data_IF_391209741020
#
_entry.id   IF_391209741020
#
_cell.length_a   1.000
_cell.length_b   1.000
_cell.length_c   1.000
_cell.angle_alpha   90.00
_cell.angle_beta   90.00
_cell.angle_gamma   90.00
#
_symmetry.space_group_name_H-M   'P 1'
#
loop_
_entity.id
_entity.type
_entity.pdbx_description
1 polymer ?
#
# COMPACT_ATOMS: atom_id res chain seq x y z
N UNK A 1 21.99 -1.22 6.53
CA UNK A 1 20.76 -1.61 6.66
C UNK A 1 19.94 -1.39 7.92
N UNK A 2 19.79 -1.55 9.04
CA UNK A 2 18.77 -0.65 10.03
C UNK A 2 18.47 0.59 9.92
N UNK A 3 19.36 1.40 9.20
CA UNK A 3 18.49 2.70 9.10
C UNK A 3 17.13 2.75 7.59
N UNK A 4 17.56 2.11 6.66
CA UNK A 4 16.93 1.74 6.01
C UNK A 4 15.50 1.07 6.16
N UNK A 5 15.66 -0.07 6.95
CA UNK A 5 14.62 -0.97 7.82
C UNK A 5 13.55 0.13 8.59
N UNK A 6 14.18 0.86 9.14
CA UNK A 6 13.76 1.43 10.20
C UNK A 6 12.96 2.89 9.41
N UNK A 7 13.60 3.20 8.14
CA UNK A 7 12.91 4.47 7.50
C UNK A 7 11.90 3.49 7.12
N UNK A 8 11.75 2.52 6.60
CA UNK A 8 10.56 2.06 6.05
C UNK A 8 9.23 1.65 6.80
N UNK A 9 9.84 1.02 8.07
CA UNK A 9 8.86 0.99 8.84
C UNK A 9 7.97 2.11 9.31
N UNK A 10 8.78 3.25 9.74
CA UNK A 10 7.75 4.40 9.97
C UNK A 10 7.56 5.11 8.69
N UNK A 11 7.68 4.85 7.12
CA UNK A 11 6.79 5.34 6.31
C UNK A 11 5.80 4.34 6.06
N UNK A 12 5.68 3.16 6.26
CA UNK A 12 4.67 2.47 6.66
C UNK A 12 3.58 2.76 7.60
N UNK A 13 3.95 2.97 8.61
CA UNK A 13 2.49 3.62 9.35
C UNK A 13 2.36 5.02 8.81
N UNK A 14 2.59 5.90 8.21
CA UNK A 14 2.60 7.21 7.52
C UNK A 14 1.78 6.42 6.16
N UNK A 15 2.00 5.62 5.11
CA UNK A 15 1.28 4.70 4.22
C UNK A 15 0.22 4.19 4.57
N UNK A 16 -0.10 3.59 5.27
CA UNK A 16 -1.36 3.01 6.07
C UNK A 16 -2.39 3.83 6.50
N UNK A 17 -2.13 4.70 6.90
CA UNK A 17 -2.14 6.16 7.89
C UNK A 17 -3.34 6.40 6.89
N UNK A 18 -2.81 7.50 5.79
CA UNK A 18 -3.19 8.03 4.71
C UNK A 18 -4.00 7.06 3.83
N UNK A 19 -3.47 5.80 3.71
CA UNK A 19 -4.62 5.03 2.99
C UNK A 19 -5.68 4.80 3.02
N UNK A 20 -5.56 4.58 4.96
CA UNK A 20 -7.52 4.08 5.55
C UNK A 20 -7.65 5.40 5.70
N UNK A 21 -7.35 7.05 5.76
CA UNK A 21 -7.78 8.18 5.57
C UNK A 21 -8.52 8.18 4.64
N UNK A 22 -7.70 7.78 3.36
CA UNK A 22 -8.54 8.39 2.02
C UNK A 22 -9.72 7.19 1.62
N UNK A 23 -9.61 6.16 2.13
CA UNK A 23 -10.68 5.10 2.01
C UNK A 23 -11.96 5.22 3.22
N UNK A 24 -11.72 5.83 4.13
CA UNK A 24 -12.59 6.58 4.83
C UNK A 24 -13.08 7.31 4.60
N UNK A 25 -12.60 8.58 3.89
CA UNK A 25 -13.07 9.80 3.23
C UNK A 25 -13.65 9.42 1.83
N UNK A 26 -13.33 8.23 1.48
CA UNK A 26 -14.26 7.71 -0.07
C UNK A 26 -15.59 7.21 0.49
N UNK A 27 -15.47 6.56 1.53
CA UNK A 27 -16.57 5.89 1.73
C UNK A 27 -17.33 6.59 2.64
N UNK A 28 -17.19 7.43 3.17
CA UNK A 28 -17.92 9.05 3.51
C UNK A 28 -18.55 9.72 2.53
N UNK A 29 -17.76 10.16 1.62
CA UNK A 29 -18.45 10.80 0.60
C UNK A 29 -19.56 9.78 -0.12
N UNK A 30 -19.31 8.40 -0.37
CA UNK A 30 -20.50 7.75 -1.09
C UNK A 30 -21.46 8.16 -0.19
N UNK A 31 -21.60 7.75 0.98
CA UNK A 31 -22.26 7.26 1.99
C UNK A 31 -22.99 8.61 2.13
N UNK A 32 -22.20 10.09 2.00
CA UNK A 32 -23.48 11.00 1.94
C UNK A 32 -23.30 11.99 1.24
N UNK A 33 -23.45 11.51 -0.37
CA UNK A 33 -23.65 12.24 -1.48
C UNK A 33 -22.58 13.18 -1.56
N UNK A 34 -21.29 13.66 -1.19
CA UNK A 34 -20.71 14.57 -0.86
C UNK A 34 -19.95 15.24 -2.28
N UNK A 35 -20.03 16.70 -2.52
CA UNK A 35 -19.24 16.92 -3.78
C UNK A 35 -17.81 16.50 -3.91
N UNK A 36 -17.44 16.29 -4.64
CA UNK A 36 -15.56 16.19 -4.37
C UNK A 36 -14.85 16.81 -4.51
N UNK A 37 -14.12 17.51 -3.83
CA UNK A 37 -13.62 18.88 -3.75
C UNK A 37 -12.10 18.93 -3.88
N UNK A 38 -11.50 19.57 -4.42
CA UNK A 38 -9.94 19.85 -4.79
C UNK A 38 -8.42 19.54 -3.63
N UNK A 39 -9.19 20.58 -2.38
CA UNK A 39 -8.55 20.76 -1.47
C UNK A 39 -8.31 19.75 -0.97
N UNK A 40 -9.62 18.75 -0.46
CA UNK A 40 -9.66 17.35 0.69
C UNK A 40 -9.63 16.19 -0.20
N UNK A 41 -10.78 16.04 -0.93
CA UNK A 41 -10.80 14.79 -1.17
C UNK A 41 -9.48 14.37 -2.43
N UNK A 42 -9.12 15.43 -3.64
CA UNK A 42 -7.72 15.12 -4.17
C UNK A 42 -7.16 14.66 -3.73
N UNK A 43 -6.38 15.99 -2.91
CA UNK A 43 -5.14 15.82 -2.02
C UNK A 43 -5.00 14.61 -1.44
N UNK A 44 -6.05 14.80 -0.84
CA UNK A 44 -6.12 13.05 0.18
C UNK A 44 -5.44 12.09 -0.66
N UNK A 45 -6.39 11.71 -1.55
CA UNK A 45 -5.97 10.53 -2.54
C UNK A 45 -4.87 11.15 -3.19
N UNK A 46 -4.42 11.90 -3.52
CA UNK A 46 -3.18 11.86 -4.03
C UNK A 46 -1.57 11.85 -3.07
N UNK A 47 -1.84 12.68 -2.08
CA UNK A 47 -1.11 12.04 -0.85
C UNK A 47 -0.36 10.24 -0.45
N UNK A 48 -1.86 10.09 -0.83
CA UNK A 48 -1.77 7.98 -0.54
C UNK A 48 -1.17 7.62 -1.81
N UNK A 49 -1.54 8.15 -2.76
CA UNK A 49 -0.68 7.31 -3.93
C UNK A 49 0.49 7.99 -3.71
N UNK A 50 1.10 8.63 -3.81
CA UNK A 50 2.62 9.34 -3.52
C UNK A 50 3.20 8.63 -2.61
N UNK A 51 2.92 8.71 -1.51
CA UNK A 51 3.19 7.85 -0.49
C UNK A 51 3.01 6.61 0.11
N UNK A 52 2.22 6.13 -0.52
CA UNK A 52 2.22 4.26 -0.85
C UNK A 52 3.29 4.06 -1.76
N UNK A 53 3.72 4.77 -3.15
CA UNK A 53 4.67 4.67 -4.54
C UNK A 53 6.14 4.73 -3.55
N UNK A 54 6.02 5.22 -2.93
CA UNK A 54 7.40 5.73 -2.17
C UNK A 54 8.20 4.89 -1.49
N UNK A 55 6.91 4.38 -0.33
CA UNK A 55 6.81 2.90 0.45
C UNK A 55 7.04 1.72 -0.65
N UNK A 56 6.35 1.69 -1.34
CA UNK A 56 7.01 0.77 -2.06
C UNK A 56 8.41 0.28 -2.58
N UNK A 57 8.64 1.52 -3.47
CA UNK A 57 10.04 1.89 -3.57
C UNK A 57 11.48 1.40 -2.69
N UNK A 58 10.94 2.64 -1.37
CA UNK A 58 11.98 2.00 -0.53
C UNK A 58 11.70 0.65 0.00
N UNK A 59 10.83 -0.11 -0.08
CA UNK A 59 10.80 -1.62 0.14
C UNK A 59 11.39 -2.42 -0.53
N UNK A 60 11.36 -2.12 -2.05
CA UNK A 60 12.04 -2.99 -2.93
C UNK A 60 13.73 -2.82 -2.89
N UNK A 61 14.21 -1.41 -2.70
CA UNK A 61 15.58 -1.36 -2.36
C UNK A 61 16.26 -2.02 -1.03
N UNK A 62 14.66 -2.18 -0.09
CA UNK A 62 15.19 -3.24 1.21
C UNK A 62 15.56 -4.74 0.83
N UNK A 63 14.39 -5.02 0.20
CA UNK A 63 13.98 -6.45 -0.38
C UNK A 63 15.37 -6.89 -1.06
N UNK A 64 15.96 -6.47 -2.02
CA UNK A 64 17.81 -6.30 -2.56
C UNK A 64 18.73 -6.06 -1.95
N UNK A 65 18.86 -5.54 -0.76
CA UNK A 65 19.67 -5.07 0.37
C UNK A 65 19.97 -6.24 1.52
N UNK A 66 18.34 -6.80 1.82
CA UNK A 66 18.37 -7.59 3.32
C UNK A 66 18.67 -8.60 3.00
N UNK A 67 18.81 -9.56 4.16
CA UNK A 67 19.13 -11.39 3.88
C UNK A 67 17.72 -11.54 3.48
N UNK A 68 16.72 -10.94 4.85
CA UNK A 68 15.37 -11.13 4.47
C UNK A 68 14.69 -11.64 3.13
N UNK A 69 15.21 -10.60 1.90
CA UNK A 69 14.72 -9.99 0.85
C UNK A 69 15.10 -11.37 -0.48
N UNK A 70 15.62 -10.61 -1.12
CA UNK A 70 16.06 -11.47 -2.38
C UNK A 70 17.73 -12.44 -1.91
N UNK A 71 17.98 -12.48 -1.18
CA UNK A 71 19.46 -13.23 -0.72
C UNK A 71 18.56 -14.39 -0.20
N UNK A 72 17.84 -14.25 1.25
CA UNK A 72 17.27 -15.58 1.27
C UNK A 72 16.25 -16.28 0.36
N UNK A 73 15.86 -15.72 -0.68
CA UNK A 73 14.86 -16.33 -1.95
C UNK A 73 16.21 -16.85 -2.56
N UNK A 74 17.45 -16.59 -2.96
CA UNK A 74 18.29 -16.91 -3.77
C UNK A 74 18.98 -18.45 -3.38
N UNK A 75 19.06 -18.11 -1.57
CA UNK A 75 20.22 -18.90 -1.30
C UNK A 75 19.02 -20.15 -0.65
N UNK A 76 17.86 -20.10 -0.40
CA UNK A 76 17.09 -21.30 0.63
C UNK A 76 16.14 -22.19 -1.02
N UNK A 77 16.14 -21.28 -2.02
CA UNK A 77 15.02 -21.46 -2.97
C UNK A 77 13.42 -21.27 -2.14
N UNK A 78 12.42 -21.39 -2.45
CA UNK A 78 11.21 -21.18 -2.75
C UNK A 78 10.78 -22.89 -2.14
N UNK A 79 11.49 -23.68 -2.03
CA UNK A 79 10.89 -24.82 -1.29
C UNK A 79 11.25 -25.53 -0.32
N UNK A 80 13.05 -24.23 0.14
CA UNK A 80 13.61 -24.89 1.41
C UNK A 80 13.01 -23.77 2.10
N UNK A 81 12.47 -22.74 2.34
CA UNK A 81 11.54 -21.84 2.70
C UNK A 81 10.44 -21.99 3.84
N UNK A 82 11.33 -21.91 5.45
CA UNK A 82 9.46 -21.89 6.41
C UNK A 82 8.55 -20.63 5.76
N UNK A 83 7.76 -20.82 6.63
CA UNK A 83 6.12 -19.96 6.34
C UNK A 83 6.63 -18.12 6.93
N UNK A 84 7.41 -18.34 7.91
CA UNK A 84 7.74 -16.62 8.14
C UNK A 84 8.83 -16.15 6.93
N UNK A 85 10.08 -16.80 6.52
CA UNK A 85 11.07 -16.51 5.59
C UNK A 85 10.04 -16.31 3.78
N UNK A 86 9.26 -16.72 3.74
CA UNK A 86 7.73 -16.86 2.56
C UNK A 86 7.59 -15.83 2.73
N UNK A 87 6.93 -15.43 3.43
CA UNK A 87 6.17 -14.45 3.75
C UNK A 87 7.01 -13.06 3.32
N UNK A 88 8.11 -12.64 4.16
CA UNK A 88 8.98 -12.07 3.60
C UNK A 88 9.58 -11.57 2.90
N UNK A 89 10.05 -12.62 1.93
CA UNK A 89 10.55 -12.58 0.70
C UNK A 89 10.28 -12.88 -0.88
N UNK A 90 8.70 -13.40 -0.28
CA UNK A 90 7.92 -13.45 -1.44
C UNK A 90 6.72 -13.23 -1.37
N UNK A 91 5.37 -13.35 -0.30
CA UNK A 91 4.25 -12.67 0.08
C UNK A 91 3.93 -11.53 0.22
N UNK A 92 4.78 -11.26 0.80
CA UNK A 92 4.86 -9.33 1.45
C UNK A 92 5.44 -8.32 0.28
N UNK A 93 6.53 -8.74 -0.50
CA UNK A 93 6.49 -7.15 -1.90
C UNK A 93 5.88 -8.08 -2.96
N UNK A 94 5.46 -9.19 -3.20
CA UNK A 94 4.37 -9.63 -4.29
C UNK A 94 3.15 -8.65 -4.16
N UNK A 95 2.40 -8.87 -2.75
CA UNK A 95 0.57 -8.53 -2.43
C UNK A 95 1.41 -6.97 -2.21
N UNK A 96 2.04 -6.37 -2.16
CA UNK A 96 2.34 -4.85 -1.91
C UNK A 96 2.43 -4.33 -3.59
N UNK A 97 3.13 -5.31 -4.25
CA UNK A 97 3.30 -4.64 -5.74
C UNK A 97 1.69 -4.54 -6.01
N UNK A 98 0.95 -6.06 -6.07
CA UNK A 98 -0.69 -5.72 -6.38
C UNK A 98 -1.31 -4.36 -5.62
N UNK A 99 -1.24 -4.40 -4.28
CA UNK A 99 -1.87 -3.20 -3.66
C UNK A 99 -1.62 -2.03 -4.26
N UNK A 100 -0.47 -1.62 -4.70
CA UNK A 100 -0.16 -0.67 -5.31
C UNK A 100 -0.41 -0.28 -7.05
N UNK A 101 -0.41 -1.07 -7.59
CA UNK A 101 -1.05 -1.37 -9.00
C UNK A 101 -2.44 -0.94 -8.81
N UNK A 102 -3.54 -1.89 -7.52
CA UNK A 102 -4.98 -1.13 -7.28
C UNK A 102 -4.98 0.19 -6.80
N UNK A 103 -4.06 0.94 -6.71
CA UNK A 103 -4.29 2.49 -5.89
C UNK A 103 -3.98 3.26 -6.62
N UNK A 104 -2.87 2.78 -8.01
CA UNK A 104 -2.82 3.73 -9.53
C UNK A 104 -3.42 3.42 -10.54
N UNK A 105 -4.45 2.38 -10.61
CA UNK A 105 -5.39 2.47 -11.28
C UNK A 105 -7.34 3.39 -10.42
N UNK A 106 -6.84 2.74 -8.94
CA UNK A 106 -8.43 3.83 -8.37
C UNK A 106 -7.69 5.22 -8.61
N UNK A 107 -6.13 5.28 -8.68
CA UNK A 107 -6.51 6.80 -9.10
C UNK A 107 -6.39 7.04 -10.92
N UNK A 108 -6.42 6.54 -11.54
CA UNK A 108 -6.09 6.92 -13.22
C UNK A 108 -7.83 6.69 -13.41
N UNK A 109 -8.61 5.98 -13.08
CA UNK A 109 -10.17 5.51 -12.74
C UNK A 109 -10.84 6.97 -12.09
N UNK A 110 -10.49 7.51 -10.88
CA UNK A 110 -11.13 8.79 -10.98
C UNK A 110 -11.21 10.11 -11.30
N UNK A 111 -10.18 10.32 -12.14
CA UNK A 111 -10.12 11.11 -13.22
C UNK A 111 -11.04 11.50 -14.64
N UNK A 112 -11.15 10.29 -14.87
CA UNK A 112 -12.76 9.78 -15.56
C UNK A 112 -13.50 10.10 -15.64
N UNK A 113 -14.41 10.26 -14.21
CA UNK A 113 -15.47 10.74 -14.05
C UNK A 113 -15.66 11.86 -14.44
N UNK A 114 -16.70 12.99 -14.42
CA UNK A 114 -17.09 14.20 -14.19
C UNK A 114 -17.61 14.25 -13.08
N UNK A 115 -18.58 13.73 -12.04
CA UNK A 115 -19.37 13.37 -11.22
C UNK A 115 -18.52 13.22 -10.14
N UNK A 116 -19.03 13.97 -8.62
CA UNK A 116 -18.20 13.68 -8.18
C UNK A 116 -18.15 11.90 -6.79
N UNK A 117 -19.90 11.64 -7.29
CA UNK A 117 -19.52 10.13 -6.91
C UNK A 117 -19.10 8.99 -7.76
N UNK A 118 -18.54 9.39 -8.70
CA UNK A 118 -17.55 8.46 -9.26
C UNK A 118 -16.50 8.47 -8.93
N UNK A 119 -16.77 9.74 -8.54
CA UNK A 119 -15.04 9.80 -8.28
C UNK A 119 -14.37 9.02 -6.96
N UNK A 120 -15.52 9.18 -5.92
CA UNK A 120 -15.49 8.60 -4.78
C UNK A 120 -15.55 7.05 -4.81
N UNK A 121 -16.35 6.40 -5.62
CA UNK A 121 -16.73 4.91 -6.20
C UNK A 121 -15.39 4.38 -5.88
N UNK A 122 -14.85 5.35 -7.35
CA UNK A 122 -13.48 4.41 -7.62
C UNK A 122 -12.35 4.50 -6.55
N UNK A 123 -11.97 5.31 -5.99
CA UNK A 123 -11.40 5.61 -4.46
C UNK A 123 -11.41 4.71 -3.62
N UNK A 124 -12.82 4.64 -3.30
CA UNK A 124 -13.28 3.62 -2.21
C UNK A 124 -13.14 1.73 -2.48
N UNK A 125 -13.36 1.68 -3.80
CA UNK A 125 -13.20 0.31 -4.07
C UNK A 125 -11.46 -0.09 -4.14
N UNK A 126 -10.82 0.49 -4.91
CA UNK A 126 -9.32 0.31 -5.12
C UNK A 126 -8.67 0.63 -4.19
N UNK A 127 -8.59 1.70 -3.64
CA UNK A 127 -7.60 1.60 -2.54
C UNK A 127 -8.12 0.78 -1.42
N UNK A 128 -9.15 0.43 -1.09
CA UNK A 128 -10.51 -0.29 0.21
C UNK A 128 -9.30 -1.55 -0.46
N UNK A 129 -9.75 -2.35 -1.84
CA UNK A 129 -8.88 -3.21 -1.94
C UNK A 129 -7.06 -3.39 -1.75
N UNK A 130 -6.66 -2.26 -2.27
CA UNK A 130 -5.14 -2.14 -2.07
C UNK A 130 -5.01 -2.02 -0.19
N UNK A 131 -5.60 -1.60 0.42
CA UNK A 131 -5.60 -1.44 1.97
C UNK A 131 -5.88 -3.29 2.25
N UNK A 132 -6.74 -3.66 2.00
CA UNK A 132 -6.79 -5.22 2.70
C UNK A 132 -6.18 -5.88 1.97
N UNK A 133 -5.26 -5.65 0.92
CA UNK A 133 -4.48 -6.54 0.78
C UNK A 133 -3.01 -5.94 1.21
N UNK A 134 -2.82 -5.23 1.70
CA UNK A 134 -1.48 -4.63 2.48
C UNK A 134 -1.70 -5.36 3.58
N UNK A 135 -2.77 -5.09 4.16
CA UNK A 135 -3.13 -5.40 5.74
C UNK A 135 -3.23 -6.99 5.85
N UNK A 136 -3.48 -7.65 4.71
CA UNK A 136 -3.60 -9.58 4.34
C UNK A 136 -1.75 -9.68 4.94
N UNK A 137 -0.79 -8.57 4.29
CA UNK A 137 0.74 -8.97 4.41
C UNK A 137 1.77 -8.47 5.00
N UNK A 138 0.81 -7.50 5.73
CA UNK A 138 2.25 -7.04 6.82
C UNK A 138 2.52 -8.23 7.68
N UNK A 139 4.20 -8.34 7.55
CA UNK A 139 5.01 -9.35 8.53
C UNK A 139 3.88 -8.64 10.31
N UNK A 140 3.23 -9.21 10.89
CA UNK A 140 2.88 -8.03 12.03
C UNK A 140 4.04 -8.65 13.13
N UNK A 141 4.53 -9.78 12.70
CA UNK A 141 5.49 -10.56 13.91
C UNK A 141 6.60 -9.93 14.15
N UNK A 142 6.91 -9.35 12.68
CA UNK A 142 8.23 -8.11 12.92
C UNK A 142 8.09 -6.83 13.16
N UNK A 143 6.79 -6.11 13.60
CA UNK A 143 6.29 -4.59 13.50
C UNK A 143 6.07 -4.38 15.19
N UNK A 144 5.78 -5.20 15.53
CA UNK A 144 5.69 -5.16 17.31
C UNK A 144 6.91 -5.80 17.83
N UNK A 145 7.97 -5.83 17.48
CA UNK A 145 8.96 -6.76 18.11
C UNK A 145 10.26 -5.43 18.37
#
# INVERSE_FOLDING_TARGET
>A
MEILQTVHSYLAYVALALLFLAVANALTGLAKNRIFTMEKDLRLSLFTLIICHIQLLVGLVLYFVSTNGYKALSELGMGGMNAAARLLAVEHPLINIVAIALVTVGWSRHKKFLDGKGKFKSIAIFYGLGLLLILSRIPWANWFN
#
